data_IF_352052869409
#
_entry.id   IF_352052869409
#
_cell.length_a   1.000
_cell.length_b   1.000
_cell.length_c   1.000
_cell.angle_alpha   90.00
_cell.angle_beta   90.00
_cell.angle_gamma   90.00
#
_symmetry.space_group_name_H-M   'P 1'
#
loop_
_entity.id
_entity.type
_entity.pdbx_description
1 polymer ?
#
# COMPACT_ATOMS: atom_id res chain seq x y z
N UNK A 1 -13.27 -30.10 11.29
CA UNK A 1 -12.55 -29.06 11.10
C UNK A 1 -13.34 -27.90 11.47
N UNK A 2 -13.31 -27.35 12.51
CA UNK A 2 -13.81 -25.95 13.25
C UNK A 2 -14.03 -25.09 12.24
N UNK A 3 -14.97 -24.45 11.73
CA UNK A 3 -15.33 -23.23 10.93
C UNK A 3 -14.64 -22.00 11.71
N UNK A 4 -13.42 -21.52 11.55
CA UNK A 4 -13.21 -20.09 11.80
C UNK A 4 -14.05 -18.87 11.35
N UNK A 5 -15.37 -18.76 11.65
CA UNK A 5 -16.36 -17.77 11.69
C UNK A 5 -15.41 -16.78 12.31
N UNK A 6 -14.52 -15.68 11.67
CA UNK A 6 -14.02 -14.62 12.29
C UNK A 6 -15.14 -13.51 12.50
N UNK A 7 -15.72 -13.48 13.84
CA UNK A 7 -16.65 -12.65 14.01
C UNK A 7 -15.87 -11.32 14.07
N UNK A 8 -14.36 -11.28 14.73
CA UNK A 8 -13.73 -9.91 14.41
C UNK A 8 -12.77 -10.26 13.21
N UNK A 9 -12.76 -9.70 12.39
CA UNK A 9 -11.16 -9.76 11.03
C UNK A 9 -10.02 -8.75 11.77
N UNK A 10 -10.25 -7.82 12.68
CA UNK A 10 -9.43 -6.81 13.35
C UNK A 10 -9.55 -7.06 14.65
N UNK A 11 -8.52 -6.73 15.46
CA UNK A 11 -7.75 -6.61 17.09
C UNK A 11 -7.20 -5.50 16.71
N UNK A 12 -7.41 -4.52 18.29
CA UNK A 12 -6.74 -3.39 18.20
C UNK A 12 -5.85 -4.51 19.61
N UNK A 13 -5.06 -4.51 19.98
CA UNK A 13 -4.23 -5.06 21.22
C UNK A 13 -3.96 -3.98 22.14
N UNK A 14 -3.10 -2.61 21.32
CA UNK A 14 -2.65 -1.77 22.41
C UNK A 14 -2.77 -0.24 21.45
N UNK A 15 -2.53 1.03 22.02
CA UNK A 15 -2.84 2.17 21.94
C UNK A 15 -1.84 2.92 22.39
N UNK A 16 -1.24 4.30 22.01
CA UNK A 16 -0.30 4.73 22.56
C UNK A 16 -1.24 5.67 22.91
N UNK A 17 -0.90 6.15 24.17
CA UNK A 17 -1.47 7.41 25.18
C UNK A 17 -1.60 8.90 24.87
N UNK A 18 -0.75 9.23 23.73
CA UNK A 18 -0.50 10.46 23.19
C UNK A 18 -0.70 10.84 22.25
N UNK A 19 -1.39 9.87 21.85
CA UNK A 19 -1.60 9.99 20.24
C UNK A 19 -2.96 8.73 19.55
N UNK A 20 -3.39 9.16 18.19
CA UNK A 20 -4.21 8.09 18.15
C UNK A 20 -3.51 6.65 17.11
N UNK A 21 -2.32 6.49 17.53
CA UNK A 21 -1.62 4.99 17.28
C UNK A 21 -2.09 3.82 17.63
N UNK A 22 -2.54 2.98 17.44
CA UNK A 22 -2.65 0.90 17.59
C UNK A 22 -1.69 0.31 16.97
N UNK A 23 -1.75 -0.34 17.60
CA UNK A 23 -1.04 -1.50 17.60
C UNK A 23 -1.85 -3.10 17.48
N UNK A 24 -2.01 -3.28 16.47
CA UNK A 24 -3.41 -4.93 15.76
C UNK A 24 -3.09 -5.56 15.46
N UNK A 25 -3.71 -6.41 14.71
CA UNK A 25 -3.59 -7.97 14.10
C UNK A 25 -5.11 -7.57 13.38
N UNK A 26 -4.53 -7.99 11.97
CA UNK A 26 -5.99 -8.44 10.69
C UNK A 26 -5.80 -9.70 10.54
N UNK A 27 -6.61 -10.26 10.52
CA UNK A 27 -6.66 -11.91 10.34
C UNK A 27 -7.18 -11.87 8.80
N UNK A 28 -6.76 -12.40 8.33
CA UNK A 28 -6.51 -12.91 6.69
C UNK A 28 -6.99 -14.22 6.02
N UNK A 29 -7.18 -14.93 4.82
CA UNK A 29 -7.02 -16.54 4.70
C UNK A 29 -5.65 -16.94 4.58
N UNK A 30 -4.71 -16.25 4.21
CA UNK A 30 -3.29 -17.00 4.29
C UNK A 30 -2.11 -16.28 5.26
N UNK A 31 -2.69 -15.45 6.28
CA UNK A 31 -2.23 -15.43 7.47
C UNK A 31 -2.61 -14.30 8.26
N UNK A 32 -1.80 -14.09 9.53
CA UNK A 32 -1.97 -12.37 10.29
C UNK A 32 -0.93 -11.66 9.86
N UNK A 33 -1.84 -10.39 9.80
CA UNK A 33 -0.78 -8.74 9.16
C UNK A 33 -1.28 -8.51 11.09
N UNK A 34 0.13 -8.19 11.43
CA UNK A 34 0.40 -7.02 12.57
C UNK A 34 0.52 -5.61 11.77
N UNK A 35 -0.20 -4.73 12.29
CA UNK A 35 -0.39 -3.15 12.29
C UNK A 35 0.29 -2.21 13.49
N UNK A 36 0.53 -1.34 13.00
CA UNK A 36 1.08 -0.59 11.35
C UNK A 36 1.63 -1.73 10.81
N UNK A 37 1.36 -1.73 9.58
CA UNK A 37 2.49 -2.24 8.34
C UNK A 37 2.53 -1.51 6.95
N UNK A 38 3.49 -1.99 6.46
CA UNK A 38 4.12 -1.80 5.35
C UNK A 38 4.07 -3.04 4.11
N UNK A 39 3.49 -2.48 3.13
CA UNK A 39 3.01 -3.06 1.88
C UNK A 39 4.20 -2.46 0.84
N UNK A 40 5.31 -3.67 0.51
CA UNK A 40 6.37 -4.10 -0.79
C UNK A 40 5.30 -3.67 -1.96
N UNK A 41 4.93 -3.29 -2.75
CA UNK A 41 4.17 -2.97 -4.25
C UNK A 41 4.88 -4.31 -4.91
N UNK A 42 3.97 -4.68 -5.45
CA UNK A 42 4.12 -6.15 -6.53
C UNK A 42 3.33 -5.66 -7.69
N UNK A 43 4.04 -4.79 -8.48
CA UNK A 43 3.23 -4.17 -9.83
C UNK A 43 2.92 -4.82 -11.14
N UNK A 44 3.72 -6.01 -11.16
CA UNK A 44 3.26 -7.22 -12.16
C UNK A 44 3.61 -8.57 -11.78
N UNK A 45 3.05 -9.04 -10.23
CA UNK A 45 2.91 -10.21 -10.02
C UNK A 45 4.66 -10.57 -9.11
N UNK A 46 5.23 -9.19 -8.76
CA UNK A 46 6.27 -9.47 -8.42
C UNK A 46 6.98 -7.72 -7.79
N UNK A 47 7.35 -8.10 -6.88
CA UNK A 47 8.00 -6.77 -6.13
C UNK A 47 9.64 -6.88 -6.74
N UNK A 48 10.20 -5.54 -7.33
CA UNK A 48 10.59 -5.68 -8.58
C UNK A 48 12.12 -5.56 -7.80
N UNK A 49 12.90 -6.70 -8.60
CA UNK A 49 14.12 -7.52 -8.08
C UNK A 49 14.43 -8.02 -6.89
N UNK A 50 13.31 -8.65 -6.70
CA UNK A 50 12.83 -9.37 -4.99
C UNK A 50 12.31 -10.50 -5.58
N UNK A 51 12.44 -11.68 -4.83
CA UNK A 51 11.95 -12.93 -4.89
C UNK A 51 11.26 -13.03 -3.43
N UNK A 52 9.96 -13.87 -3.80
CA UNK A 52 8.76 -14.58 -2.68
C UNK A 52 10.06 -14.70 -1.10
N UNK A 53 11.05 -15.64 -1.79
CA UNK A 53 12.04 -15.70 -0.59
C UNK A 53 12.54 -14.79 0.26
N UNK A 54 12.75 -13.90 -0.17
CA UNK A 54 13.71 -12.90 0.31
C UNK A 54 12.81 -11.51 0.70
N UNK A 55 11.30 -11.28 0.09
CA UNK A 55 10.59 -10.86 0.96
C UNK A 55 10.42 -11.41 2.68
N UNK A 56 10.18 -12.79 2.57
CA UNK A 56 10.08 -13.83 3.84
C UNK A 56 11.18 -13.61 4.27
N UNK A 57 12.43 -13.28 3.98
CA UNK A 57 13.47 -12.81 5.26
C UNK A 57 13.97 -12.09 5.04
N UNK A 58 13.27 -10.54 4.96
CA UNK A 58 12.14 -9.72 4.95
C UNK A 58 11.49 -9.06 6.29
N UNK A 59 10.70 -10.19 6.80
CA UNK A 59 9.86 -10.22 7.26
C UNK A 59 8.86 -9.85 6.65
N UNK A 60 8.18 -9.57 5.49
CA UNK A 60 7.38 -8.86 4.47
C UNK A 60 6.15 -9.95 4.88
N UNK A 61 5.47 -9.43 5.91
CA UNK A 61 3.76 -10.25 6.10
C UNK A 61 2.66 -9.94 5.33
N UNK A 62 2.77 -8.89 4.07
CA UNK A 62 1.66 -8.79 3.11
C UNK A 62 2.18 -8.09 1.90
N UNK A 63 1.91 -8.04 1.06
CA UNK A 63 2.70 -7.29 -0.32
C UNK A 63 1.13 -6.72 -1.16
N UNK A 64 1.31 -5.70 -1.71
CA UNK A 64 0.11 -4.94 -2.87
C UNK A 64 -0.04 -5.76 -4.19
N UNK A 65 -0.49 -6.45 -4.47
CA UNK A 65 -0.61 -7.01 -6.15
C UNK A 65 -1.41 -5.56 -6.92
N UNK A 66 -0.67 -5.20 -8.24
CA UNK A 66 -1.30 -4.14 -9.07
C UNK A 66 -2.19 -4.86 -9.63
N UNK A 67 -3.91 -4.54 -9.37
CA UNK A 67 -5.12 -5.21 -10.66
C UNK A 67 -5.08 -4.48 -11.72
N UNK A 68 -4.74 -3.65 -12.31
CA UNK A 68 -4.71 -2.92 -13.73
C UNK A 68 -3.82 -3.70 -14.34
N UNK A 69 -2.20 -4.09 -13.48
CA UNK A 69 -1.22 -4.51 -14.62
C UNK A 69 -1.53 -5.85 -15.20
N UNK A 70 -2.00 -6.89 -13.87
CA UNK A 70 -1.76 -7.77 -14.46
C UNK A 70 -2.73 -8.77 -15.20
N UNK A 71 -4.28 -7.66 -14.94
CA UNK A 71 -5.46 -7.46 -15.92
C UNK A 71 -5.11 -7.50 -17.26
N UNK A 72 -4.55 -6.77 -17.89
CA UNK A 72 -3.51 -6.44 -19.28
C UNK A 72 -2.53 -7.15 -19.27
N UNK A 73 -1.84 -7.96 -18.79
CA UNK A 73 -0.63 -8.46 -18.89
C UNK A 73 -0.26 -9.27 -17.51
N UNK A 74 -0.33 -10.72 -17.04
CA UNK A 74 -0.69 -11.63 -18.52
C UNK A 74 -2.29 -11.61 -18.77
N UNK A 75 -2.87 -11.06 -18.24
CA UNK A 75 -4.46 -11.60 -18.14
C UNK A 75 -4.73 -12.25 -17.06
N UNK A 76 -6.21 -12.22 -17.16
CA UNK A 76 -7.36 -12.90 -15.93
C UNK A 76 -6.71 -14.39 -15.75
N UNK A 77 -7.21 -14.80 -16.68
CA UNK A 77 -7.72 -15.99 -17.50
C UNK A 77 -6.27 -16.74 -17.18
N UNK A 78 -4.84 -16.23 -17.48
CA UNK A 78 -3.92 -16.71 -17.69
C UNK A 78 -3.48 -17.67 -15.99
N UNK A 79 -3.94 -16.65 -14.91
CA UNK A 79 -3.59 -16.08 -13.91
C UNK A 79 -4.82 -17.26 -13.05
N UNK A 80 -5.68 -17.09 -13.16
CA UNK A 80 -6.81 -18.52 -12.99
C UNK A 80 -6.57 -19.75 -13.30
N UNK A 81 -5.79 -20.01 -14.37
CA UNK A 81 -5.21 -21.39 -15.17
C UNK A 81 -4.04 -21.53 -14.02
N UNK A 82 -3.53 -20.95 -13.45
CA UNK A 82 -2.02 -21.27 -12.72
C UNK A 82 -2.57 -21.37 -11.46
N UNK A 83 -3.76 -21.33 -11.35
CA UNK A 83 -4.20 -21.49 -9.46
C UNK A 83 -4.33 -20.14 -8.96
N UNK A 84 -4.76 -18.76 -9.50
CA UNK A 84 -4.51 -17.78 -8.59
C UNK A 84 -3.21 -16.93 -8.38
N UNK A 85 -3.24 -15.69 -7.81
CA UNK A 85 -2.64 -14.60 -7.75
C UNK A 85 -1.18 -15.60 -7.13
N UNK A 86 -1.62 -15.85 -6.12
CA UNK A 86 -0.27 -16.69 -4.61
C UNK A 86 0.12 -17.77 -5.62
N UNK A 87 -0.42 -18.78 -5.73
CA UNK A 87 0.57 -20.02 -6.93
C UNK A 87 1.01 -19.22 -8.07
N UNK A 88 0.23 -18.40 -8.79
CA UNK A 88 1.12 -17.66 -9.70
C UNK A 88 2.58 -17.11 -9.80
N UNK A 89 2.66 -16.39 -8.34
CA UNK A 89 3.78 -15.79 -8.34
C UNK A 89 4.50 -16.49 -6.96
N UNK A 90 4.52 -17.57 -6.46
CA UNK A 90 4.63 -18.26 -5.50
C UNK A 90 5.10 -17.47 -4.17
N UNK A 91 3.92 -16.88 -3.57
CA UNK A 91 3.46 -16.21 -2.46
C UNK A 91 2.38 -16.65 -1.69
N UNK A 92 2.82 -17.40 -0.58
CA UNK A 92 1.89 -18.31 -0.06
C UNK A 92 0.93 -17.36 1.32
N UNK A 93 1.56 -16.38 1.50
CA UNK A 93 1.49 -15.27 2.45
C UNK A 93 0.56 -13.76 2.02
N UNK A 94 -0.30 -13.12 3.26
CA UNK A 94 -1.69 -12.19 2.54
C UNK A 94 -1.12 -11.46 1.13
N UNK A 95 -1.95 -11.20 0.46
CA UNK A 95 -2.11 -10.22 -0.88
C UNK A 95 -3.42 -9.11 -0.56
N UNK A 96 -2.93 -7.81 -0.74
CA UNK A 96 -4.21 -6.98 -1.31
C UNK A 96 -3.87 -6.17 -2.28
N UNK A 97 -5.18 -5.94 -3.22
CA UNK A 97 -4.93 -5.40 -4.63
C UNK A 97 -5.65 -4.38 -4.24
N UNK A 98 -5.21 -3.53 -5.48
CA UNK A 98 -5.87 -2.43 -5.92
C UNK A 98 -6.77 -2.22 -6.55
N UNK A 99 -7.89 -1.42 -6.79
CA UNK A 99 -9.02 -1.68 -7.37
C UNK A 99 -9.13 -1.37 -9.29
N UNK A 100 -7.81 -0.88 -9.51
CA UNK A 100 -7.03 -0.51 -10.60
C UNK A 100 -7.53 1.11 -11.42
N UNK A 101 -8.24 1.82 -10.38
CA UNK A 101 -8.96 3.38 -10.67
C UNK A 101 -7.53 4.21 -10.80
N UNK A 102 -6.60 3.99 -9.47
CA UNK A 102 -5.81 4.75 -9.96
C UNK A 102 -4.87 4.80 -11.38
N UNK A 103 -4.79 3.92 -11.47
CA UNK A 103 -3.88 3.51 -12.81
C UNK A 103 -4.37 3.71 -14.63
N UNK A 104 -5.67 3.45 -14.43
CA UNK A 104 -6.40 3.95 -15.16
C UNK A 104 -6.73 5.95 -15.28
N UNK A 105 -6.18 6.35 -13.95
CA UNK A 105 -6.39 7.70 -14.01
C UNK A 105 -5.16 8.35 -14.28
N UNK A 106 -3.25 6.99 -14.09
CA UNK A 106 -2.27 8.07 -13.99
C UNK A 106 -1.78 7.61 -15.36
N UNK A 107 -2.53 6.43 -16.49
CA UNK A 107 -1.63 6.13 -17.30
C UNK A 107 -2.84 6.13 -18.67
N UNK A 108 -4.09 6.58 -18.35
CA UNK A 108 -4.77 7.01 -19.30
C UNK A 108 -4.70 8.02 -19.92
N UNK A 109 -4.06 8.95 -20.42
CA UNK A 109 -4.01 10.50 -21.22
C UNK A 109 -5.33 10.18 -21.62
N UNK A 110 -6.32 9.27 -22.42
CA UNK A 110 -7.18 9.34 -23.04
C UNK A 110 -8.41 8.40 -22.01
N UNK A 111 -8.84 9.09 -21.80
CA UNK A 111 -10.26 8.49 -20.22
C UNK A 111 -11.63 8.77 -20.58
N UNK A 112 -12.86 8.23 -20.68
CA UNK A 112 -13.98 8.85 -19.98
C UNK A 112 -14.46 7.87 -18.92
N UNK A 113 -14.57 9.06 -17.87
CA UNK A 113 -15.43 8.52 -16.75
C UNK A 113 -16.81 8.43 -17.13
N UNK A 114 -17.75 7.33 -16.41
CA UNK A 114 -18.87 7.66 -16.69
C UNK A 114 -19.77 6.85 -15.75
N UNK A 115 -20.69 6.58 -15.41
CA UNK A 115 -21.83 6.06 -14.53
C UNK A 115 -21.12 4.40 -14.51
N UNK A 116 -21.11 3.72 -15.46
CA UNK A 116 -20.45 2.38 -15.42
C UNK A 116 -19.85 2.17 -14.83
N UNK A 117 -18.37 3.17 -15.62
CA UNK A 117 -17.42 2.81 -15.11
C UNK A 117 -16.34 3.61 -15.76
N UNK A 118 -15.42 3.35 -15.89
CA UNK A 118 -14.13 4.13 -16.83
C UNK A 118 -13.71 3.28 -18.28
N UNK A 119 -14.09 4.27 -19.47
CA UNK A 119 -13.58 3.60 -20.49
C UNK A 119 -11.56 4.46 -20.98
N UNK A 120 -11.12 3.39 -21.73
CA UNK A 120 -9.77 4.19 -21.52
C UNK A 120 -9.04 3.25 -22.53
N UNK A 121 -7.61 3.79 -23.12
CA UNK A 121 -6.55 2.96 -24.07
C UNK A 121 -6.04 1.80 -23.50
N UNK A 122 -5.58 0.53 -23.65
CA UNK A 122 -4.60 -0.25 -22.80
C UNK A 122 -3.44 0.42 -22.94
N UNK A 123 -2.74 0.95 -22.27
CA UNK A 123 -1.31 1.49 -22.27
C UNK A 123 0.11 0.50 -23.10
N UNK A 124 -0.31 -0.52 -23.93
CA UNK A 124 0.68 -1.92 -24.00
C UNK A 124 0.27 -1.49 -25.66
N UNK A 125 -0.91 -1.57 -25.88
CA UNK A 125 -1.45 -1.99 -27.36
C UNK A 125 -2.65 -1.07 -27.68
N UNK A 126 -2.91 -0.13 -27.40
CA UNK A 126 -3.81 1.04 -27.27
C UNK A 126 -5.18 0.55 -27.84
N UNK A 127 -5.53 -0.45 -27.35
CA UNK A 127 -7.18 -1.13 -27.64
C UNK A 127 -7.79 -0.89 -26.83
N UNK A 128 -9.28 -0.32 -27.37
CA UNK A 128 -10.44 -0.01 -26.17
C UNK A 128 -10.48 -1.00 -24.98
N UNK A 129 -10.48 -0.27 -23.94
CA UNK A 129 -10.52 -1.50 -22.62
C UNK A 129 -11.78 -0.49 -21.44
N UNK A 130 -12.38 -1.46 -20.57
CA UNK A 130 -13.08 -1.26 -20.24
C UNK A 130 -12.89 -1.54 -18.41
N UNK A 131 -12.85 -0.87 -17.03
CA UNK A 131 -13.03 -1.19 -16.04
C UNK A 131 -14.49 -0.47 -15.13
N UNK A 132 -14.86 -1.22 -14.80
CA UNK A 132 -15.92 -0.44 -13.62
C UNK A 132 -16.13 -1.54 -12.59
N UNK A 133 -16.78 -1.27 -11.50
CA UNK A 133 -16.79 -1.59 -9.87
C UNK A 133 -17.21 -3.03 -9.71
N UNK A 134 -18.19 -3.89 -10.85
CA UNK A 134 -18.27 -5.13 -10.72
C UNK A 134 -17.04 -6.04 -11.69
N UNK A 135 -16.52 -5.28 -12.62
CA UNK A 135 -15.31 -5.99 -13.37
C UNK A 135 -14.26 -5.63 -12.45
N UNK A 136 -13.92 -4.70 -12.01
CA UNK A 136 -12.65 -4.66 -10.94
C UNK A 136 -12.74 -5.80 -9.84
N UNK A 137 -14.12 -5.93 -8.69
CA UNK A 137 -14.69 -6.77 -7.96
C UNK A 137 -14.27 -8.30 -8.95
N UNK A 138 -14.64 -8.66 -10.00
CA UNK A 138 -14.13 -9.78 -10.86
C UNK A 138 -13.14 -10.48 -10.93
N UNK A 139 -12.38 -9.03 -11.44
CA UNK A 139 -10.71 -9.20 -11.20
C UNK A 139 -9.70 -9.82 -10.13
N UNK A 140 -10.29 -8.59 -9.33
CA UNK A 140 -9.40 -9.19 -7.64
C UNK A 140 -10.23 -10.59 -7.04
N UNK A 141 -11.25 -10.90 -7.46
CA UNK A 141 -11.74 -12.47 -6.72
C UNK A 141 -10.79 -13.14 -8.16
N UNK A 142 -10.78 -12.98 -9.29
CA UNK A 142 -9.70 -14.44 -10.26
C UNK A 142 -8.60 -14.02 -9.88
N UNK A 143 -8.07 -13.16 -8.91
CA UNK A 143 -6.75 -12.87 -8.68
C UNK A 143 -6.39 -13.75 -7.48
N UNK A 144 -7.34 -13.62 -6.67
CA UNK A 144 -8.04 -14.27 -5.48
C UNK A 144 -6.92 -13.72 -4.06
N UNK A 145 -7.14 -12.41 -4.25
CA UNK A 145 -6.15 -11.29 -2.90
C UNK A 145 -7.12 -11.47 -1.72
N UNK A 146 -6.40 -11.53 -1.25
CA UNK A 146 -7.15 -11.53 0.51
C UNK A 146 -7.92 -10.42 1.17
N UNK A 147 -7.27 -9.32 -0.07
CA UNK A 147 -7.71 -8.01 0.41
C UNK A 147 -7.98 -7.38 -0.74
N UNK A 148 -9.46 -7.06 -1.14
CA UNK A 148 -9.97 -6.15 -2.39
C UNK A 148 -10.29 -4.85 -2.00
N UNK A 149 -9.40 -3.94 -2.89
CA UNK A 149 -10.12 -2.13 -2.50
C UNK A 149 -11.41 -2.03 -3.42
N UNK A 150 -12.28 -1.44 -3.28
CA UNK A 150 -13.71 -1.00 -3.88
C UNK A 150 -13.23 0.03 -5.14
N UNK A 151 -13.65 -0.18 -6.00
CA UNK A 151 -13.45 0.68 -7.57
C UNK A 151 -13.92 1.86 -6.85
N UNK A 152 -13.24 2.99 -6.81
CA UNK A 152 -13.20 4.15 -6.39
C UNK A 152 -12.89 5.36 -8.00
N UNK A 153 -13.70 6.65 -7.93
CA UNK A 153 -12.91 7.54 -8.66
C UNK A 153 -11.62 8.53 -7.89
N UNK A 154 -10.90 8.41 -8.52
CA UNK A 154 -9.53 9.39 -7.64
C UNK A 154 -10.20 10.94 -8.30
N UNK A 155 -10.12 11.91 -7.52
CA UNK A 155 -10.16 13.50 -8.02
C UNK A 155 -8.94 13.43 -8.30
N UNK A 156 -8.14 14.81 -9.37
CA UNK A 156 -7.77 15.30 -9.33
C UNK A 156 -6.68 16.25 -8.52
N UNK A 157 -5.68 16.78 -8.01
CA UNK A 157 -4.97 17.54 -7.49
C UNK A 157 -4.21 18.70 -8.19
N UNK A 158 -4.80 20.00 -8.03
CA UNK A 158 -6.02 20.00 -7.84
C UNK A 158 -7.64 20.18 -8.35
N UNK A 159 -8.16 19.96 -7.46
CA UNK A 159 -9.62 20.14 -8.17
C UNK A 159 -11.07 21.02 -7.94
N UNK A 160 -11.64 21.63 -8.01
CA UNK A 160 -12.56 22.26 -7.29
C UNK A 160 -13.46 21.76 -6.42
N UNK A 161 -14.76 22.22 -5.53
CA UNK A 161 -15.24 21.77 -4.55
C UNK A 161 -16.74 20.71 -5.50
N UNK A 162 -17.12 21.20 -6.46
CA UNK A 162 -18.18 20.74 -7.09
C UNK A 162 -17.85 19.59 -7.74
N UNK A 163 -16.33 19.29 -8.27
CA UNK A 163 -16.10 18.31 -9.25
C UNK A 163 -15.26 17.19 -7.92
N UNK A 164 -14.98 17.76 -6.55
CA UNK A 164 -14.97 16.80 -5.42
C UNK A 164 -16.22 16.00 -4.97
N UNK A 165 -16.94 16.69 -5.26
CA UNK A 165 -18.22 16.10 -4.25
C UNK A 165 -19.12 15.16 -5.43
N UNK A 166 -18.93 15.95 -6.85
CA UNK A 166 -19.30 14.69 -8.13
C UNK A 166 -18.44 12.92 -7.55
N UNK A 167 -17.24 13.15 -8.03
CA UNK A 167 -16.54 12.48 -7.65
C UNK A 167 -16.48 11.34 -6.39
N UNK A 168 -16.59 12.33 -5.23
CA UNK A 168 -17.21 11.47 -4.32
C UNK A 168 -18.69 10.57 -3.70
N UNK A 169 -19.88 11.20 -4.61
CA UNK A 169 -20.94 10.36 -5.01
C UNK A 169 -20.98 9.56 -5.81
N UNK A 170 -20.20 9.46 -6.80
CA UNK A 170 -19.94 8.45 -7.84
C UNK A 170 -19.18 7.39 -7.09
N UNK A 171 -18.45 7.73 -6.44
CA UNK A 171 -17.67 6.30 -5.62
C UNK A 171 -18.26 6.01 -4.82
N UNK A 172 -19.04 6.51 -4.05
CA UNK A 172 -20.32 5.47 -2.76
C UNK A 172 -21.09 5.18 -3.75
N UNK A 173 -21.76 5.27 -4.87
CA UNK A 173 -22.37 4.46 -5.71
C UNK A 173 -22.06 3.23 -6.47
N UNK A 174 -20.43 3.55 -6.47
CA UNK A 174 -19.92 2.52 -6.91
C UNK A 174 -19.58 1.30 -6.14
N UNK A 175 -19.24 2.13 -4.66
CA UNK A 175 -19.31 1.26 -3.69
C UNK A 175 -20.43 0.18 -3.73
N UNK A 176 -21.51 1.19 -3.62
CA UNK A 176 -22.91 -0.02 -2.90
C UNK A 176 -22.92 -1.25 -4.29
N UNK A 177 -22.71 -1.18 -5.49
CA UNK A 177 -22.64 -1.72 -6.79
C UNK A 177 -21.47 -3.08 -6.94
N UNK A 178 -20.51 -2.67 -6.09
CA UNK A 178 -19.28 -3.54 -5.55
C UNK A 178 -19.99 -4.17 -4.22
N UNK A 179 -20.38 -3.61 -3.08
CA UNK A 179 -21.53 -4.51 -2.15
C UNK A 179 -22.41 -5.29 -2.71
N UNK A 180 -22.86 -4.91 -4.00
CA UNK A 180 -24.19 -6.06 -4.61
C UNK A 180 -23.63 -7.21 -4.90
N UNK A 181 -22.55 -6.70 -5.87
CA UNK A 181 -22.10 -8.25 -6.51
C UNK A 181 -21.00 -9.08 -5.53
N UNK A 182 -20.52 -8.24 -4.67
CA UNK A 182 -19.81 -9.07 -2.93
C UNK A 182 -20.84 -9.99 -2.82
N UNK A 183 -22.09 -9.51 -2.22
CA UNK A 183 -23.35 -10.28 -1.63
C UNK A 183 -23.86 -11.28 -2.15
N UNK A 184 -23.82 -11.64 -3.91
CA UNK A 184 -24.20 -12.11 -5.05
C UNK A 184 -23.12 -13.50 -5.12
N UNK A 185 -21.56 -12.92 -5.28
CA UNK A 185 -21.28 -13.79 -5.80
C UNK A 185 -19.98 -14.15 -4.77
N UNK A 186 -19.69 -14.23 -3.49
CA UNK A 186 -19.29 -14.28 -2.32
C UNK A 186 -18.08 -15.18 -2.75
N UNK A 187 -17.04 -13.61 -3.18
CA UNK A 187 -15.58 -14.20 -3.59
C UNK A 187 -14.55 -14.31 -1.89
N UNK A 188 -13.82 -15.27 -2.41
CA UNK A 188 -12.88 -16.53 -1.83
C UNK A 188 -11.57 -15.73 -1.92
N UNK A 189 -10.91 -15.43 -1.04
CA UNK A 189 -9.30 -15.42 -1.16
C UNK A 189 -8.46 -16.54 -1.89
N UNK A 190 -7.76 -17.14 -2.95
CA UNK A 190 -7.04 -17.95 -3.58
C UNK A 190 -7.79 -19.30 -3.48
N UNK A 191 -7.65 -20.12 -3.25
CA UNK A 191 -7.71 -21.56 -3.02
C UNK A 191 -8.46 -22.15 -1.97
N UNK A 192 -8.40 -20.80 -0.80
CA UNK A 192 -8.83 -21.12 0.78
C UNK A 192 -10.33 -21.25 0.93
N UNK A 193 -10.62 -21.39 2.21
CA UNK A 193 -11.94 -21.77 2.59
C UNK A 193 -12.76 -20.42 3.22
N UNK A 194 -11.78 -19.23 2.72
CA UNK A 194 -12.16 -17.86 3.46
C UNK A 194 -12.20 -17.15 2.34
N UNK A 195 -13.24 -16.30 2.73
CA UNK A 195 -13.94 -14.87 1.99
C UNK A 195 -12.77 -13.79 1.71
N UNK A 196 -12.75 -13.52 0.81
CA UNK A 196 -11.63 -12.25 0.53
C UNK A 196 -12.81 -10.94 1.29
N UNK A 197 -11.98 -10.17 1.84
CA UNK A 197 -12.05 -8.60 2.80
C UNK A 197 -12.14 -7.65 1.45
N UNK A 198 -12.82 -6.59 1.83
CA UNK A 198 -13.28 -5.57 0.88
C UNK A 198 -13.11 -4.54 1.90
N UNK A 199 -12.27 -3.82 1.05
CA UNK A 199 -12.09 -1.83 1.60
C UNK A 199 -12.48 -1.48 0.87
N UNK A 200 -13.75 0.06 1.70
CA UNK A 200 -14.03 1.30 1.08
C UNK A 200 -12.85 1.89 0.73
N UNK A 201 -12.87 3.13 -0.28
CA UNK A 201 -12.14 4.08 -0.22
C UNK A 201 -12.98 5.29 0.16
N UNK A 202 -12.58 6.34 1.14
CA UNK A 202 -13.03 7.20 1.33
C UNK A 202 -11.89 8.71 0.28
N UNK A 203 -13.06 9.53 -0.29
CA UNK A 203 -12.71 10.31 -1.41
C UNK A 203 -12.99 11.80 -0.64
N UNK A 204 -13.08 12.79 -1.59
CA UNK A 204 -13.05 14.26 -1.13
C UNK A 204 -12.19 15.01 -1.15
N UNK A 205 -11.18 14.75 -1.92
CA UNK A 205 -9.63 15.73 -1.93
C UNK A 205 -9.66 16.49 -0.95
N UNK A 206 -9.14 17.76 -0.63
CA UNK A 206 -9.08 18.88 0.76
C UNK A 206 -9.95 19.43 1.60
N UNK A 207 -11.20 18.67 0.85
CA UNK A 207 -12.41 19.32 1.47
C UNK A 207 -13.31 18.59 2.32
N UNK A 208 -12.95 19.00 3.86
CA UNK A 208 -13.36 18.27 5.22
C UNK A 208 -14.77 17.65 5.15
N UNK A 209 -15.62 18.76 4.75
CA UNK A 209 -17.40 18.07 4.82
C UNK A 209 -17.21 16.91 4.27
N UNK A 210 -17.06 17.22 2.96
CA UNK A 210 -16.64 16.22 1.63
C UNK A 210 -16.05 14.30 2.39
N UNK A 211 -14.64 14.63 2.90
CA UNK A 211 -14.40 13.61 3.66
C UNK A 211 -14.98 13.28 4.79
N UNK A 212 -15.54 13.99 5.27
CA UNK A 212 -16.75 13.50 6.60
C UNK A 212 -17.94 12.39 5.45
N UNK A 213 -18.71 13.23 4.85
CA UNK A 213 -19.51 12.43 3.93
C UNK A 213 -19.60 11.13 3.33
N UNK A 214 -17.97 11.19 2.93
CA UNK A 214 -17.77 9.85 1.90
C UNK A 214 -17.49 8.84 3.07
N UNK A 215 -17.02 9.26 4.19
CA UNK A 215 -16.34 8.21 5.29
C UNK A 215 -17.75 7.48 5.84
N UNK A 216 -18.56 8.69 5.94
CA UNK A 216 -19.84 8.06 6.89
C UNK A 216 -20.62 7.11 5.89
N UNK A 217 -20.59 7.54 4.58
CA UNK A 217 -21.93 6.59 3.70
C UNK A 217 -20.77 5.22 3.30
N UNK A 218 -19.96 5.14 3.58
CA UNK A 218 -18.85 3.86 3.48
C UNK A 218 -19.31 2.99 4.63
N UNK A 219 -19.36 3.88 5.77
CA UNK A 219 -19.47 2.70 7.16
C UNK A 219 -20.69 2.34 7.14
N UNK A 220 -22.04 3.57 6.53
CA UNK A 220 -23.00 2.34 6.21
C UNK A 220 -23.18 1.02 5.77
N UNK A 221 -22.25 0.82 4.46
CA UNK A 221 -22.44 -0.06 3.54
C UNK A 221 -21.71 -0.84 4.46
N UNK A 222 -20.97 -1.06 5.80
CA UNK A 222 -20.29 -1.74 6.17
C UNK A 222 -19.49 -2.75 5.82
N UNK A 223 -18.38 -2.28 5.38
CA UNK A 223 -16.71 -3.09 4.54
C UNK A 223 -16.33 -3.48 6.01
N UNK A 224 -14.84 -4.40 5.25
CA UNK A 224 -14.24 -4.67 6.59
C UNK A 224 -13.14 -3.83 6.61
N UNK A 225 -12.80 -2.95 5.71
CA UNK A 225 -12.10 -1.80 6.13
C UNK A 225 -11.96 -0.86 5.62
N UNK A 226 -11.37 0.59 5.97
CA UNK A 226 -11.45 1.43 5.40
C UNK A 226 -10.03 2.16 4.85
N UNK A 227 -9.96 2.66 3.46
CA UNK A 227 -9.01 3.37 2.95
C UNK A 227 -9.44 4.89 3.34
N UNK A 228 -8.11 5.62 3.34
CA UNK A 228 -7.85 7.09 2.84
C UNK A 228 -7.59 7.59 1.48
N UNK A 229 -8.29 7.34 0.52
CA UNK A 229 -7.75 7.94 -0.99
C UNK A 229 -7.40 9.40 -1.61
N UNK A 230 -7.03 9.07 -2.31
CA UNK A 230 -6.81 10.97 -3.00
C UNK A 230 -6.13 11.55 -2.32
N UNK A 231 -5.22 10.72 -1.82
CA UNK A 231 -3.99 11.55 -0.55
C UNK A 231 -2.28 10.84 -1.74
N UNK A 232 -1.07 11.75 -1.84
CA UNK A 232 -0.39 11.53 -2.15
C UNK A 232 -0.41 11.80 -4.10
N UNK A 233 -1.48 12.39 -4.46
CA UNK A 233 -1.47 12.86 -5.60
C UNK A 233 -1.30 13.94 -6.09
N UNK A 234 -0.79 15.00 -5.52
CA UNK A 234 0.32 15.77 -5.82
C UNK A 234 0.02 16.94 -5.00
N UNK A 235 -1.04 16.87 -3.91
CA UNK A 235 -0.96 18.31 -2.45
C UNK A 235 0.26 18.23 -1.94
N UNK A 236 0.14 19.37 -1.20
CA UNK A 236 1.35 19.75 -0.04
C UNK A 236 0.72 18.72 1.19
N UNK A 237 2.21 18.65 1.96
CA UNK A 237 2.15 17.89 3.02
C UNK A 237 1.06 17.72 4.28
N UNK A 238 0.92 19.32 4.00
CA UNK A 238 -0.07 19.62 5.20
C UNK A 238 -1.45 19.27 4.76
N UNK A 239 -1.83 19.18 3.35
CA UNK A 239 -3.13 18.77 3.10
C UNK A 239 -3.45 17.65 3.09
N UNK A 240 -2.55 16.62 2.43
CA UNK A 240 -2.36 15.56 2.74
C UNK A 240 -2.67 14.89 4.19
N UNK A 241 -1.78 15.20 5.26
CA UNK A 241 -2.76 15.51 6.61
C UNK A 241 -3.51 15.53 7.08
N UNK A 242 -4.40 16.79 6.31
CA UNK A 242 -5.19 17.11 6.73
C UNK A 242 -6.78 15.88 6.14
N UNK A 243 -6.50 15.62 5.53
CA UNK A 243 -7.39 14.73 4.79
C UNK A 243 -7.35 13.46 5.35
N UNK A 244 -6.50 13.11 6.23
CA UNK A 244 -6.54 11.80 7.47
C UNK A 244 -7.43 12.29 8.50
N UNK A 245 -6.85 13.91 9.04
CA UNK A 245 -6.94 14.24 10.22
C UNK A 245 -8.78 14.75 9.55
N UNK A 246 -9.00 14.59 8.62
CA UNK A 246 -10.60 14.97 8.34
C UNK A 246 -11.21 14.17 7.88
N UNK A 247 -10.82 12.53 7.80
CA UNK A 247 -11.57 11.14 7.24
C UNK A 247 -11.61 10.27 8.69
N UNK A 248 -10.34 10.21 9.51
CA UNK A 248 -10.21 8.93 10.64
C UNK A 248 -11.38 9.19 11.50
N UNK A 249 -11.72 10.28 11.99
CA UNK A 249 -12.67 10.63 13.17
C UNK A 249 -14.03 9.53 13.21
N UNK A 250 -14.21 9.82 12.02
CA UNK A 250 -15.52 9.08 11.26
C UNK A 250 -15.31 7.64 10.95
N UNK A 251 -14.43 6.59 10.81
CA UNK A 251 -14.17 5.30 10.73
C UNK A 251 -13.41 4.75 11.60
N UNK A 252 -14.64 3.64 11.69
CA UNK A 252 -14.76 2.38 12.79
C UNK A 252 -13.28 2.07 13.41
N UNK A 253 -13.13 2.15 14.70
CA UNK A 253 -11.77 1.86 15.27
C UNK A 253 -12.10 0.21 16.00
N UNK A 254 -13.12 -0.45 15.70
CA UNK A 254 -12.41 -1.74 14.91
C UNK A 254 -12.26 -2.49 13.79
N UNK A 255 -11.80 -1.78 12.93
CA UNK A 255 -11.77 -1.68 11.49
C UNK A 255 -10.24 -1.13 10.96
N UNK A 256 -9.44 -1.74 10.31
CA UNK A 256 -8.03 -1.68 9.42
C UNK A 256 -8.40 -0.28 9.02
N UNK A 257 -7.22 0.42 9.11
CA UNK A 257 -7.55 1.89 8.33
C UNK A 257 -6.13 2.11 7.60
N UNK A 258 -6.10 2.43 6.69
CA UNK A 258 -5.15 2.35 5.77
C UNK A 258 -5.27 3.33 4.31
N UNK A 259 -4.01 3.98 4.60
CA UNK A 259 -3.49 5.39 3.30
C UNK A 259 -2.97 4.81 2.28
N UNK A 260 -3.14 4.97 1.43
CA UNK A 260 -2.98 4.83 -0.20
C UNK A 260 -2.14 5.82 -1.03
N UNK A 261 -0.78 5.04 -1.52
CA UNK A 261 -0.11 5.17 -2.42
C UNK A 261 1.32 6.29 -1.16
N UNK A 262 1.36 6.28 -0.50
CA UNK A 262 2.30 7.17 0.36
C UNK A 262 3.44 6.36 1.46
N UNK A 263 4.43 7.34 1.34
CA UNK A 263 4.96 6.92 2.63
C UNK A 263 6.37 7.44 2.26
N UNK A 264 7.46 8.57 2.69
CA UNK A 264 8.56 8.52 3.34
C UNK A 264 8.19 8.43 4.43
N UNK A 265 9.20 7.93 5.22
CA UNK A 265 9.43 7.24 6.74
C UNK A 265 9.04 8.18 7.55
N UNK A 266 8.78 9.52 7.98
CA UNK A 266 8.41 10.50 8.63
C UNK A 266 6.96 10.41 8.30
N UNK A 267 6.31 10.35 7.39
CA UNK A 267 4.78 10.76 7.31
C UNK A 267 4.12 9.25 7.37
N UNK A 268 4.74 8.51 7.56
CA UNK A 268 3.82 6.89 7.69
C UNK A 268 3.82 6.82 9.16
N UNK A 269 5.14 7.91 9.98
CA UNK A 269 4.94 7.62 11.22
C UNK A 269 3.63 8.72 11.72
N UNK A 270 3.72 10.10 10.87
CA UNK A 270 2.76 11.13 11.20
C UNK A 270 1.40 10.58 10.85
N UNK A 271 1.14 9.64 10.38
CA UNK A 271 -0.07 8.90 9.95
C UNK A 271 -0.47 7.92 10.94
N UNK A 272 0.57 6.86 11.21
CA UNK A 272 -0.01 6.25 12.44
C UNK A 272 0.01 6.96 13.92
N UNK A 273 0.42 8.28 13.99
CA UNK A 273 -0.24 9.15 15.29
C UNK A 273 -1.19 9.68 15.13
N UNK A 274 -1.98 9.22 13.93
CA UNK A 274 -3.42 9.93 13.29
C UNK A 274 -4.06 8.75 13.49
N UNK A 275 -3.61 7.28 13.61
CA UNK A 275 -4.75 5.97 13.86
C UNK A 275 -4.99 5.34 12.34
N UNK A 276 -3.86 5.82 11.39
CA UNK A 276 -3.34 4.77 9.94
C UNK A 276 -2.83 3.44 10.72
N UNK A 277 -3.13 2.30 10.20
CA UNK A 277 -2.82 1.18 10.39
C UNK A 277 -1.96 0.47 9.26
N UNK A 278 -2.13 0.73 7.74
CA UNK A 278 -1.55 0.27 6.26
C UNK A 278 -0.95 1.14 5.82
N UNK A 279 0.08 0.56 5.05
CA UNK A 279 0.58 1.69 4.20
C UNK A 279 0.64 0.63 2.86
N UNK A 280 1.06 1.70 2.02
CA UNK A 280 2.00 1.46 0.44
C UNK A 280 2.70 2.06 0.18
N UNK A 281 4.04 1.47 -0.55
CA UNK A 281 4.49 3.02 -1.16
C UNK A 281 5.44 2.63 -2.48
N UNK A 282 5.85 2.49 -3.85
CA UNK A 282 6.57 2.27 -4.54
C UNK A 282 8.20 2.72 -4.59
N UNK A 283 8.11 3.80 -3.18
CA UNK A 283 9.25 4.90 -2.92
C UNK A 283 10.31 3.90 -2.66
N UNK A 284 10.31 3.21 -1.45
CA UNK A 284 12.05 2.63 -1.25
C UNK A 284 12.33 1.67 -2.64
N UNK A 285 12.06 1.08 -3.58
CA UNK A 285 11.74 0.32 -4.36
C UNK A 285 12.53 1.32 -5.37
N UNK A 286 11.75 1.92 -5.91
CA UNK A 286 11.41 2.88 -6.77
C UNK A 286 13.25 4.02 -6.62
N UNK A 287 13.35 4.67 -5.36
CA UNK A 287 14.87 5.45 -5.12
C UNK A 287 16.19 4.80 -5.12
N UNK A 288 15.93 2.97 -4.43
CA UNK A 288 16.79 1.95 -4.44
C UNK A 288 17.41 1.67 -6.00
N UNK A 289 16.55 1.67 -7.11
CA UNK A 289 17.47 1.58 -8.36
C UNK A 289 18.00 2.95 -8.66
N UNK A 290 17.57 3.89 -8.77
CA UNK A 290 18.49 5.18 -8.62
C UNK A 290 19.57 5.40 -8.11
N UNK A 291 20.34 4.66 -6.52
CA UNK A 291 20.72 4.47 -5.72
C UNK A 291 20.98 5.42 -4.45
N UNK A 292 19.23 5.63 -4.26
CA UNK A 292 19.18 6.54 -3.22
C UNK A 292 18.83 5.08 -2.23
N UNK A 293 19.40 5.34 -0.68
CA UNK A 293 19.41 4.48 -0.33
C UNK A 293 18.83 5.20 1.59
N UNK A 294 17.91 4.52 2.23
CA UNK A 294 17.48 5.53 3.36
C UNK A 294 18.40 4.48 4.62
N UNK A 295 18.48 5.18 5.43
CA UNK A 295 19.90 4.61 7.02
C UNK A 295 19.22 5.62 7.76
N UNK A 296 19.72 5.11 9.42
CA UNK A 296 19.35 5.53 10.48
C UNK A 296 18.99 7.22 10.72
N UNK A 297 19.88 7.84 9.72
CA UNK A 297 20.31 9.23 9.97
C UNK A 297 19.84 9.80 8.28
N UNK A 298 18.63 9.16 7.41
CA UNK A 298 18.30 9.80 6.53
C UNK A 298 18.38 9.16 5.22
N UNK A 299 19.26 9.93 4.70
CA UNK A 299 19.03 9.26 3.13
C UNK A 299 20.54 9.34 2.24
N UNK A 300 21.29 8.59 2.08
CA UNK A 300 22.48 8.53 1.28
C UNK A 300 22.12 8.50 -0.37
N UNK A 301 23.16 8.98 -0.74
CA UNK A 301 23.04 8.95 -2.72
C UNK A 301 24.31 8.05 -3.43
N UNK A 302 24.41 6.81 -3.30
CA UNK A 302 25.50 6.13 -3.41
C UNK A 302 26.24 6.19 -4.42
N UNK A 303 25.81 6.64 -5.36
CA UNK A 303 26.44 7.35 -6.57
C UNK A 303 27.69 8.48 -6.38
N UNK A 304 27.21 9.04 -5.33
CA UNK A 304 28.09 10.16 -5.17
C UNK A 304 29.89 9.85 -5.35
N UNK A 305 30.57 10.61 -5.21
CA UNK A 305 32.19 10.33 -5.68
C UNK A 305 32.66 10.10 -3.71
N UNK A 306 31.90 10.26 -2.90
CA UNK A 306 32.52 10.18 -1.29
C UNK A 306 32.60 8.86 -1.39
N UNK A 307 31.80 8.29 -2.06
CA UNK A 307 31.51 6.56 -1.68
C UNK A 307 32.37 5.89 -3.05
N UNK A 308 32.90 6.21 -3.44
CA UNK A 308 34.14 5.86 -4.22
C UNK A 308 34.83 4.62 -3.73
N UNK A 309 35.53 5.00 -2.47
CA UNK A 309 36.00 3.89 -2.24
C UNK A 309 36.21 4.28 -0.58
N UNK A 310 34.57 4.02 0.09
CA UNK A 310 33.96 3.68 1.29
C UNK A 310 34.01 2.04 1.28
N UNK A 311 35.03 1.59 2.59
CA UNK A 311 34.72 0.32 3.12
C UNK A 311 33.72 -0.05 3.37
N UNK A 312 32.74 0.81 4.15
CA UNK A 312 31.28 0.76 5.37
C UNK A 312 30.47 0.28 4.51
N UNK A 313 29.27 -0.65 5.27
CA UNK A 313 28.06 -0.99 4.35
C UNK A 313 27.17 0.36 4.07
N UNK A 314 25.94 0.00 3.94
CA UNK A 314 25.01 0.61 3.65
C UNK A 314 24.87 1.90 4.78
N UNK A 315 24.69 0.88 6.21
CA UNK A 315 24.03 1.53 7.15
C UNK A 315 25.10 0.35 8.11
N UNK A 316 25.38 0.68 9.42
CA UNK A 316 26.21 0.21 10.47
C UNK A 316 25.32 -0.90 11.22
N UNK A 317 24.08 -0.52 11.29
CA UNK A 317 22.90 -0.27 12.36
C UNK A 317 21.54 -1.49 11.56
N UNK A 318 22.46 -1.43 10.20
CA UNK A 318 21.54 -2.25 9.30
C UNK A 318 21.83 -4.03 9.43
N UNK A 319 21.31 -4.75 9.64
CA UNK A 319 21.04 -6.18 9.82
C UNK A 319 20.47 -6.86 8.28
N UNK A 320 20.06 -6.09 7.54
CA UNK A 320 19.90 -6.91 6.07
C UNK A 320 20.75 -7.30 4.87
N UNK A 321 20.18 -8.17 4.09
CA UNK A 321 21.34 -8.89 3.48
C UNK A 321 22.51 -8.14 3.09
N UNK A 322 22.12 -6.73 2.48
CA UNK A 322 23.40 -6.27 1.81
C UNK A 322 24.70 -5.49 3.08
N UNK A 323 23.73 -5.40 4.24
CA UNK A 323 24.36 -5.09 5.29
C UNK A 323 25.66 -6.24 6.20
N UNK A 324 24.96 -7.31 6.46
CA UNK A 324 25.52 -7.80 6.74
C UNK A 324 26.48 -8.96 6.41
N UNK A 325 26.44 -9.40 5.36
CA UNK A 325 27.30 -10.01 4.28
C UNK A 325 28.38 -8.90 3.99
N UNK A 326 28.40 -7.90 4.54
CA UNK A 326 30.15 -7.03 4.34
C UNK A 326 29.89 -6.48 2.98
N UNK A 327 28.88 -6.26 2.00
CA UNK A 327 28.26 -5.20 0.81
C UNK A 327 28.99 -3.79 1.28
N UNK A 328 30.52 -3.59 0.73
CA UNK A 328 30.55 -1.88 0.83
C UNK A 328 29.79 -1.20 0.22
N UNK A 329 29.60 0.47 0.25
CA UNK A 329 29.26 1.11 0.04
C UNK A 329 30.22 1.36 -1.26
N UNK A 330 31.60 1.16 -1.95
CA UNK A 330 31.96 1.39 -2.68
C UNK A 330 31.86 0.58 -3.71
N UNK A 331 31.60 -0.99 -3.31
CA UNK A 331 31.32 -1.66 -4.29
C UNK A 331 29.70 -1.53 -4.85
N UNK A 332 29.01 -1.36 -3.81
CA UNK A 332 27.46 -0.83 -4.42
C UNK A 332 27.07 -0.08 -5.53
N UNK A 333 28.51 0.95 -5.28
CA UNK A 333 28.62 2.27 -5.89
C UNK A 333 28.70 1.73 -7.29
N UNK A 334 30.18 1.00 -7.22
CA UNK A 334 30.30 0.19 -8.61
C UNK A 334 28.79 -0.37 -9.63
N UNK A 335 28.84 -1.17 -8.94
CA UNK A 335 27.35 -1.97 -9.50
C UNK A 335 26.59 -1.09 -10.30
N UNK A 336 25.79 0.00 -9.11
CA UNK A 336 25.48 1.35 -9.68
C UNK A 336 25.54 1.98 -10.90
N UNK A 337 27.24 2.31 -10.93
CA UNK A 337 27.65 3.08 -11.77
C UNK A 337 28.03 2.13 -13.30
N UNK A 338 28.04 0.70 -12.92
CA UNK A 338 27.99 0.06 -14.07
C UNK A 338 27.00 -1.04 -14.51
N UNK A 339 25.86 -0.39 -14.47
CA UNK A 339 24.34 -0.66 -14.46
C UNK A 339 24.17 -2.25 -14.48
N UNK A 340 25.06 -2.48 -13.17
CA UNK A 340 24.49 -4.53 -12.93
C UNK A 340 23.56 -4.47 -11.78
N UNK A 341 22.81 -5.39 -12.49
CA UNK A 341 21.52 -5.73 -11.68
C UNK A 341 21.68 -5.69 -10.20
N UNK A 342 23.21 -6.49 -9.96
CA UNK A 342 23.14 -6.65 -8.45
C UNK A 342 23.15 -5.23 -8.30
N UNK A 343 23.31 -4.53 -8.13
CA UNK A 343 23.72 -3.15 -7.67
C UNK A 343 22.26 -2.41 -7.01
N UNK A 344 21.41 -2.83 -7.89
CA UNK A 344 20.15 -2.52 -7.72
C UNK A 344 19.00 -3.67 -6.69
N UNK A 345 19.62 -4.49 -7.32
CA UNK A 345 18.63 -5.98 -6.06
C UNK A 345 19.37 -5.39 -4.59
N UNK A 346 20.72 -5.50 -4.44
CA UNK A 346 21.45 -4.79 -3.12
C UNK A 346 20.89 -3.68 -2.36
N UNK A 347 20.55 -2.44 -3.24
CA UNK A 347 19.84 -1.52 -2.59
C UNK A 347 18.45 -1.69 -1.84
N UNK A 348 17.08 -2.03 -3.20
CA UNK A 348 16.36 -2.74 -2.63
C UNK A 348 16.00 -3.17 -1.79
N UNK A 349 16.43 -4.46 -1.82
CA UNK A 349 16.71 -5.13 -0.37
C UNK A 349 17.11 -4.64 0.70
N UNK A 350 17.92 -3.47 0.75
CA UNK A 350 18.24 -2.66 1.71
C UNK A 350 17.17 -1.68 1.93
N UNK A 351 16.25 -1.19 1.20
CA UNK A 351 15.60 0.26 1.69
C UNK A 351 14.26 -0.44 2.12
N UNK A 352 13.98 -1.58 0.94
CA UNK A 352 12.25 -2.42 2.00
C UNK A 352 12.85 -3.11 3.76
N UNK A 353 13.67 -3.90 3.98
CA UNK A 353 13.99 -4.04 5.38
C UNK A 353 14.02 -2.94 6.01
N UNK A 354 14.49 -1.44 5.84
CA UNK A 354 14.75 -0.27 6.57
C UNK A 354 13.25 0.17 6.69
N UNK A 355 12.24 0.01 6.16
CA UNK A 355 10.46 -0.29 5.78
C UNK A 355 10.05 -1.24 6.64
N UNK A 356 9.99 -1.91 6.13
CA UNK A 356 9.58 -3.15 7.30
C UNK A 356 10.13 -3.08 8.93
N UNK A 357 11.21 -3.27 8.75
CA UNK A 357 11.23 -3.11 10.27
C UNK A 357 11.24 -1.25 11.14
N UNK A 358 11.05 -0.49 10.03
CA UNK A 358 10.69 1.08 10.75
C UNK A 358 8.75 0.47 11.35
N UNK A 359 8.04 0.07 10.52
CA UNK A 359 6.67 -0.59 10.80
C UNK A 359 6.79 -1.21 11.82
N UNK A 360 7.68 -2.03 12.46
CA UNK A 360 7.88 -3.15 13.54
C UNK A 360 8.77 -2.44 14.86
N UNK A 361 9.57 -1.03 14.75
CA UNK A 361 10.01 -0.43 15.65
C UNK A 361 8.33 0.54 16.11
N UNK A 362 7.58 0.78 14.65
CA UNK A 362 6.39 2.07 15.53
C UNK A 362 5.62 0.82 16.16
N UNK A 363 4.96 -0.39 16.07
CA UNK A 363 4.68 -1.46 16.75
C UNK A 363 5.15 -1.74 18.24
N UNK A 364 6.84 -1.74 18.12
CA UNK A 364 7.10 -2.20 19.56
C UNK A 364 7.27 -0.94 20.32
N UNK A 365 7.01 0.54 19.80
CA UNK A 365 6.87 1.34 20.68
C UNK A 365 5.86 1.59 21.21
N UNK A 366 4.56 1.56 20.42
CA UNK A 366 3.25 1.61 20.70
C UNK A 366 2.85 0.62 21.80
N UNK A 367 3.34 -0.30 21.90
CA UNK A 367 3.20 -1.64 22.70
C UNK A 367 3.92 -1.33 24.09
N UNK A 368 5.59 -0.57 23.82
CA UNK A 368 5.46 -0.45 25.63
C UNK A 368 5.60 1.57 25.61
N UNK A 369 4.50 1.98 25.33
CA UNK A 369 4.83 3.33 25.16
C UNK A 369 5.79 4.35 24.71
N UNK A 370 6.45 4.42 24.14
CA UNK A 370 7.58 5.03 23.72
C UNK A 370 7.53 5.64 22.03
N UNK A 371 5.85 5.49 21.24
CA UNK A 371 6.19 5.87 20.49
C UNK A 371 6.14 7.39 20.07
N UNK A 372 5.91 7.99 20.91
CA UNK A 372 6.29 9.52 20.61
C UNK A 372 7.34 10.26 20.50
N UNK A 373 8.44 9.07 21.45
CA UNK A 373 10.03 9.40 20.94
C UNK A 373 10.41 8.78 19.65
N UNK A 374 9.93 7.91 18.88
CA UNK A 374 9.93 7.52 17.63
C UNK A 374 9.81 8.38 16.95
N UNK A 375 8.67 8.81 17.13
CA UNK A 375 7.96 10.27 16.32
C UNK A 375 9.09 11.17 16.50
N UNK A 376 9.26 11.81 17.29
CA UNK A 376 10.56 12.96 17.44
C UNK A 376 11.82 12.72 16.51
N UNK A 377 12.66 11.66 17.16
CA UNK A 377 13.47 11.22 16.67
C UNK A 377 13.59 11.58 15.00
N UNK A 378 12.56 10.85 14.20
CA UNK A 378 12.32 10.94 12.40
C UNK A 378 12.23 12.40 12.21
N UNK A 379 11.55 13.09 12.97
CA UNK A 379 11.16 14.44 13.21
C UNK A 379 12.26 15.36 12.99
N UNK A 380 13.20 15.41 13.49
CA UNK A 380 14.51 15.72 13.73
C UNK A 380 15.46 15.10 13.05
N UNK A 381 15.54 14.16 12.89
CA UNK A 381 16.12 13.39 11.31
C UNK A 381 16.12 13.95 10.26
N UNK A 382 14.47 14.71 10.33
CA UNK A 382 14.04 15.31 8.48
C UNK A 382 14.27 16.56 8.62
N UNK A 383 14.79 17.30 9.84
CA UNK A 383 15.06 18.40 10.15
C UNK A 383 16.58 18.65 9.28
N UNK A 384 17.37 17.84 9.62
CA UNK A 384 18.59 17.83 9.30
C UNK A 384 19.40 17.28 7.60
N UNK A 385 18.05 17.45 6.86
CA UNK A 385 18.83 17.31 5.15
C UNK A 385 18.40 18.94 5.28
#
# INVERSE_FOLDING_TARGET
MLELRFDNVFEVLNTDPESFARRGQLKTAHGIVETPIFMPVGTQGTVKSVSPHELKDLEAQIILGNTYHLFVRPGLETIKKMGGLHSFMNWDLPILTDSGGFQVWSLAKMRKITEEGVHFQNHLDGSPTFIGPETSMEIQAGLGSDIAMLFDECPPYPCDEAYAERSGELTLRWATRCKEWINNNNPMAGESSHKQLHFGIVQGSIYPSLREQSAKGLVELKFDGYAVGGVSVGEPEKEMIAAVDNSVPFLPENKPRYAMGLGTPAQMIEMIARGIDMFDCVLPTRVARTGTVYVSHGTLNLKNQRFASDPLPIDEECACYSCRNGFSRAYIRHLIKSEEILGIRLTTLHNLYYYINLLERARNSIECGEFEKLRKELRENSKKK
#
